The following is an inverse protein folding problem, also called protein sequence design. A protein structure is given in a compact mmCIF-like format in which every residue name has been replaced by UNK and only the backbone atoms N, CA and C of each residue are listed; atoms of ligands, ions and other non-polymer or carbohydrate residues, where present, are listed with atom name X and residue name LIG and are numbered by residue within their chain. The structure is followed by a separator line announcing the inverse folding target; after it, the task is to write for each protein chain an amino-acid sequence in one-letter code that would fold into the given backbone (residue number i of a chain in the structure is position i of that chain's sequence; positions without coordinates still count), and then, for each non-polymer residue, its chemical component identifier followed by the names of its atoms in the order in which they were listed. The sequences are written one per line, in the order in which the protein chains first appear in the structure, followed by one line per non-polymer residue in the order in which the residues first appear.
data_IF_726374034911
#
_entry.id   IF_726374034911
#
_cell.length_a   1.000
_cell.length_b   1.000
_cell.length_c   1.000
_cell.angle_alpha   90.00
_cell.angle_beta   90.00
_cell.angle_gamma   90.00
#
_symmetry.space_group_name_H-M   'P 1'
#
loop_
_entity.id
_entity.type
_entity.pdbx_description
1 polymer ?
#
# COMPACT_ATOMS: atom_id res chain seq x y z
N UNK A 1 -20.52 18.58 7.44
CA UNK A 1 -19.92 17.60 5.82
C UNK A 1 -20.15 16.20 7.16
N UNK A 2 -20.77 15.39 5.70
CA UNK A 2 -20.51 13.64 6.50
C UNK A 2 -19.02 13.61 6.94
N UNK A 3 -19.45 12.60 8.00
CA UNK A 3 -17.89 12.08 8.64
C UNK A 3 -17.39 10.86 7.63
N UNK A 4 -16.78 11.23 7.27
CA UNK A 4 -15.58 10.17 6.69
C UNK A 4 -14.61 9.10 7.39
N UNK A 5 -14.22 7.94 6.93
CA UNK A 5 -12.93 7.37 7.22
C UNK A 5 -11.83 8.25 6.89
N UNK A 6 -10.70 8.09 7.79
CA UNK A 6 -9.78 8.80 7.66
C UNK A 6 -8.66 7.82 6.99
N UNK A 7 -8.74 6.06 7.27
CA UNK A 7 -7.58 5.50 6.91
C UNK A 7 -8.52 3.71 5.99
N UNK A 8 -8.35 3.30 4.88
CA UNK A 8 -8.81 2.54 4.64
C UNK A 8 -8.01 1.31 3.74
N UNK A 9 -7.94 0.31 4.44
CA UNK A 9 -6.33 -0.37 4.04
C UNK A 9 -7.71 -1.50 3.33
N UNK A 10 -7.36 -1.55 1.76
CA UNK A 10 -7.39 -2.31 1.10
C UNK A 10 -6.59 -3.42 0.54
N UNK A 11 -6.80 -5.06 0.85
CA UNK A 11 -6.28 -5.89 0.28
C UNK A 11 -6.37 -6.85 -0.52
N UNK A 12 -5.59 -7.51 -0.78
CA UNK A 12 -5.53 -8.13 -2.01
C UNK A 12 -4.55 -8.61 -2.87
N UNK A 13 -4.52 -9.86 -3.90
CA UNK A 13 -3.56 -10.17 -4.61
C UNK A 13 -3.88 -9.02 -6.00
N UNK A 14 -2.52 -9.16 -6.78
CA UNK A 14 -2.09 -7.92 -8.08
C UNK A 14 -3.43 -8.70 -9.00
N UNK A 15 -4.29 -7.98 -9.96
CA UNK A 15 -5.54 -8.62 -10.28
C UNK A 15 -6.79 -8.74 -9.76
N UNK A 16 -6.70 -8.50 -8.52
CA UNK A 16 -8.06 -8.36 -7.42
C UNK A 16 -9.09 -7.73 -7.68
N UNK A 17 -9.14 -6.68 -8.61
CA UNK A 17 -9.81 -5.69 -8.48
C UNK A 17 -10.25 -4.69 -7.71
N UNK A 18 -8.70 -4.11 -7.15
CA UNK A 18 -8.57 -3.07 -6.05
C UNK A 18 -8.52 -1.65 -6.98
N UNK A 19 -7.98 -1.89 -7.92
CA UNK A 19 -7.96 -0.39 -9.06
C UNK A 19 -8.96 0.10 -9.55
N UNK A 20 -9.83 -1.41 -9.78
CA UNK A 20 -10.78 -1.11 -10.71
C UNK A 20 -12.20 -0.63 -9.63
N UNK A 21 -12.04 -1.07 -8.00
CA UNK A 21 -12.65 -0.41 -7.13
C UNK A 21 -12.60 1.04 -7.11
N UNK A 22 -11.42 1.42 -6.86
CA UNK A 22 -10.88 2.96 -6.56
C UNK A 22 -11.00 3.46 -7.62
N UNK A 23 -10.79 3.06 -8.91
CA UNK A 23 -11.44 4.07 -10.31
C UNK A 23 -12.88 3.84 -9.87
N UNK A 24 -13.85 2.88 -9.71
CA UNK A 24 -15.31 3.03 -9.59
C UNK A 24 -15.82 4.33 -8.66
N UNK A 25 -14.85 4.49 -7.30
CA UNK A 25 -15.67 5.07 -6.39
C UNK A 25 -14.40 6.82 -6.60
N UNK A 26 -13.54 7.18 -6.92
CA UNK A 26 -13.14 8.49 -7.48
C UNK A 26 -13.72 8.83 -8.59
N UNK A 27 -14.60 7.67 -9.61
CA UNK A 27 -16.02 8.46 -10.79
C UNK A 27 -17.21 8.83 -9.75
N UNK A 28 -17.18 8.15 -8.75
CA UNK A 28 -18.12 8.55 -7.88
C UNK A 28 -18.40 10.28 -7.73
N UNK A 29 -19.77 10.86 -7.40
CA UNK A 29 -19.87 12.47 -7.25
C UNK A 29 -19.51 12.23 -5.31
N UNK A 30 -18.57 13.07 -5.64
CA UNK A 30 -17.92 13.63 -3.84
C UNK A 30 -18.96 13.42 -2.75
N UNK A 31 -19.82 14.40 -3.18
CA UNK A 31 -21.06 14.19 -1.76
C UNK A 31 -21.75 13.23 -1.89
N UNK A 32 -22.38 12.62 -2.43
CA UNK A 32 -22.96 11.28 -2.71
C UNK A 32 -21.98 10.13 -1.87
N UNK A 33 -20.27 10.03 -2.19
CA UNK A 33 -19.71 8.88 -1.95
C UNK A 33 -19.27 9.47 -0.28
N UNK A 34 -19.47 10.61 0.38
CA UNK A 34 -19.52 11.12 1.56
C UNK A 34 -20.38 10.13 2.21
N UNK A 35 -21.49 10.94 1.95
CA UNK A 35 -22.76 10.51 2.39
C UNK A 35 -23.11 8.93 2.46
N UNK A 36 -22.77 8.40 1.59
CA UNK A 36 -23.36 6.90 1.59
C UNK A 36 -22.69 6.36 1.65
N UNK A 37 -20.91 6.02 1.48
CA UNK A 37 -19.80 5.44 1.94
C UNK A 37 -18.70 5.84 2.90
N UNK A 38 -19.08 7.24 3.59
CA UNK A 38 -17.79 7.30 4.50
C UNK A 38 -16.73 7.72 3.86
N UNK A 39 -16.14 8.29 2.46
CA UNK A 39 -15.51 8.39 1.47
C UNK A 39 -14.77 9.80 1.44
N UNK A 40 -13.92 10.50 1.53
CA UNK A 40 -13.76 11.81 0.88
C UNK A 40 -13.18 11.22 -0.24
N UNK A 41 -12.11 13.13 -0.61
CA UNK A 41 -11.30 12.56 -1.77
C UNK A 41 -10.33 11.44 -1.54
N UNK A 42 -10.14 10.55 -2.46
CA UNK A 42 -9.23 9.68 -2.11
C UNK A 42 -8.04 10.08 -2.77
N UNK A 43 -6.88 9.15 -1.55
CA UNK A 43 -5.86 9.47 -1.75
C UNK A 43 -5.08 7.86 -1.59
N UNK A 44 -4.21 7.49 -2.43
CA UNK A 44 -3.66 6.11 -2.02
C UNK A 44 -2.22 6.08 -1.76
N UNK A 45 -2.03 5.43 -1.23
CA UNK A 45 -0.66 5.03 -0.33
C UNK A 45 -0.16 3.54 -0.70
N UNK A 46 0.12 2.92 -2.28
CA UNK A 46 0.66 1.63 -2.42
C UNK A 46 1.96 1.09 -2.67
N UNK A 47 1.86 -0.01 -1.56
CA UNK A 47 3.42 -0.51 -1.13
C UNK A 47 3.83 -1.58 -2.87
N UNK A 48 3.45 -1.41 -3.45
CA UNK A 48 3.63 -1.34 -4.82
C UNK A 48 4.69 -0.89 -5.81
N UNK A 49 4.50 0.60 -5.66
CA UNK A 49 5.46 1.70 -5.90
C UNK A 49 6.92 1.69 -5.59
N UNK A 50 6.85 0.78 -4.09
CA UNK A 50 8.38 0.88 -3.07
C UNK A 50 8.41 -0.57 -3.62
N UNK A 51 8.00 -1.69 -3.12
CA UNK A 51 8.01 -2.93 -3.92
C UNK A 51 8.82 -3.01 -5.73
N UNK A 52 8.20 -2.23 -6.46
CA UNK A 52 8.90 -2.45 -7.53
C UNK A 52 10.66 -1.25 -8.03
N UNK A 53 10.46 -0.51 -7.23
CA UNK A 53 11.62 0.37 -6.91
C UNK A 53 12.65 -0.81 -6.57
N UNK A 54 12.78 -1.70 -5.81
CA UNK A 54 13.73 -2.64 -5.30
C UNK A 54 14.06 -3.54 -6.25
N UNK A 55 12.97 -4.13 -6.93
CA UNK A 55 13.37 -5.12 -8.22
C UNK A 55 14.22 -3.88 -9.15
N UNK A 56 13.70 -2.53 -9.72
CA UNK A 56 14.84 -1.84 -10.18
C UNK A 56 16.04 -1.94 -9.85
N UNK A 57 16.01 -1.61 -8.82
CA UNK A 57 17.53 -1.09 -7.65
C UNK A 57 18.12 -3.30 -7.87
N UNK A 58 17.67 -3.69 -7.85
CA UNK A 58 18.37 -5.00 -7.82
C UNK A 58 18.98 -5.31 -9.23
N UNK A 59 17.84 -5.13 -10.46
CA UNK A 59 18.49 -5.27 -11.72
C UNK A 59 19.57 -4.18 -11.72
N UNK A 60 19.96 -2.69 -11.11
CA UNK A 60 20.89 -1.71 -11.17
C UNK A 60 22.07 -2.49 -10.60
N UNK A 61 21.86 -3.37 -9.63
CA UNK A 61 22.90 -3.90 -8.99
C UNK A 61 23.63 -5.19 -9.65
N UNK A 62 22.51 -5.99 -10.14
CA UNK A 62 23.22 -6.76 -11.41
C UNK A 62 24.00 -6.58 -12.04
N UNK A 63 23.88 -5.16 -13.01
CA UNK A 63 24.62 -4.66 -13.90
C UNK A 63 25.61 -4.35 -13.50
N UNK A 64 25.94 -3.95 -12.24
CA UNK A 64 27.24 -3.80 -11.44
C UNK A 64 28.25 -4.75 -11.05
N UNK A 65 27.44 -6.33 -11.24
CA UNK A 65 28.02 -7.03 -10.74
C UNK A 65 27.86 -7.60 -9.72
N UNK A 66 26.87 -7.33 -9.22
CA UNK A 66 26.39 -7.34 -7.38
C UNK A 66 25.26 -8.34 -7.43
N UNK A 67 24.99 -9.28 -6.34
CA UNK A 67 23.71 -10.52 -6.40
C UNK A 67 22.32 -9.47 -6.14
N UNK A 68 21.35 -9.97 -6.91
CA UNK A 68 20.25 -9.32 -6.89
C UNK A 68 19.72 -10.23 -5.06
N UNK A 69 18.91 -9.04 -4.05
CA UNK A 69 19.02 -9.17 -2.79
C UNK A 69 17.45 -9.26 -2.82
N UNK A 70 16.36 -8.52 -3.45
CA UNK A 70 14.94 -8.82 -3.17
C UNK A 70 14.12 -8.99 -3.94
N UNK A 71 14.73 -9.64 -5.44
CA UNK A 71 13.74 -10.30 -6.22
C UNK A 71 14.66 -11.06 -7.66
N UNK A 72 13.45 -11.85 -7.80
CA UNK A 72 13.90 -13.41 -8.85
C UNK A 72 13.45 -12.77 -10.20
N UNK A 73 14.42 -12.96 -11.16
CA UNK A 73 13.74 -13.07 -12.81
C UNK A 73 13.00 -14.07 -12.45
N UNK A 74 12.06 -13.77 -13.27
CA UNK A 74 10.78 -15.19 -13.80
C UNK A 74 10.74 -14.96 -15.48
N UNK A 75 10.52 -16.18 -16.15
CA UNK A 75 10.11 -15.58 -17.93
C UNK A 75 9.36 -14.71 -17.99
N UNK A 76 8.06 -13.96 -17.23
CA UNK A 76 7.42 -12.68 -17.71
C UNK A 76 7.47 -11.74 -16.66
N UNK A 77 8.56 -11.63 -15.89
CA UNK A 77 8.90 -10.74 -14.86
C UNK A 77 9.69 -10.94 -13.69
N UNK A 78 9.20 -10.33 -12.50
CA UNK A 78 9.67 -10.68 -11.12
C UNK A 78 9.03 -11.16 -10.12
N UNK A 79 9.42 -11.70 -9.69
CA UNK A 79 8.93 -12.33 -7.92
C UNK A 79 9.64 -11.88 -6.56
N UNK A 80 8.90 -11.52 -5.82
CA UNK A 80 9.81 -11.14 -4.33
C UNK A 80 10.81 -12.59 -4.34
N UNK A 81 11.37 -12.47 -3.69
CA UNK A 81 12.48 -13.45 -2.94
C UNK A 81 11.81 -14.02 -1.72
N UNK A 82 11.34 -15.16 -1.30
CA UNK A 82 10.47 -15.19 0.14
C UNK A 82 12.08 -15.45 1.29
N UNK A 83 10.98 -14.61 2.20
CA UNK A 83 12.31 -14.39 3.36
C UNK A 83 12.89 -13.46 3.76
N UNK A 84 13.04 -12.98 2.53
CA UNK A 84 14.00 -11.79 2.53
C UNK A 84 13.47 -10.35 3.52
N UNK A 85 12.40 -10.58 4.31
CA UNK A 85 11.79 -9.32 5.17
C UNK A 85 11.64 -8.03 4.44
N UNK A 86 11.39 -8.14 3.30
CA UNK A 86 11.26 -6.53 2.45
C UNK A 86 9.97 -6.24 2.71
N UNK A 87 8.65 -7.47 2.33
CA UNK A 87 7.25 -7.23 2.54
C UNK A 87 7.38 -6.58 4.65
N UNK A 88 7.98 -7.51 5.85
CA UNK A 88 7.96 -6.46 6.47
C UNK A 88 8.57 -5.35 6.93
N UNK A 89 9.58 -4.80 5.97
CA UNK A 89 9.99 -3.46 6.12
C UNK A 89 9.34 -2.33 5.16
N UNK A 90 8.12 -2.79 4.26
CA UNK A 90 7.79 -2.20 3.84
C UNK A 90 6.32 -1.79 4.37
N UNK A 91 5.84 -2.73 5.20
CA UNK A 91 4.63 -2.44 6.48
C UNK A 91 5.44 -1.55 7.57
N UNK A 92 6.64 -1.55 7.93
CA UNK A 92 7.34 -0.53 8.70
C UNK A 92 7.00 0.72 7.91
N UNK A 93 7.61 0.93 6.84
CA UNK A 93 7.44 2.07 5.87
C UNK A 93 6.11 2.79 5.94
N UNK A 94 5.34 2.30 5.80
CA UNK A 94 3.72 2.73 5.66
C UNK A 94 3.86 3.53 6.95
N UNK A 95 4.00 2.75 8.23
CA UNK A 95 4.03 3.92 9.86
C UNK A 95 4.61 5.16 9.25
N UNK A 96 5.72 4.80 8.94
CA UNK A 96 6.55 6.02 8.65
C UNK A 96 6.15 7.20 7.78
N UNK A 97 5.68 6.09 6.71
CA UNK A 97 4.90 7.41 5.46
C UNK A 97 3.66 8.26 6.05
N UNK A 98 2.53 7.30 6.75
CA UNK A 98 1.27 7.59 7.34
C UNK A 98 1.54 8.83 8.46
N UNK A 99 2.82 8.31 9.36
CA UNK A 99 2.97 9.33 10.40
C UNK A 99 3.77 10.77 9.66
N UNK A 100 4.28 10.70 8.74
CA UNK A 100 5.02 11.77 8.65
C UNK A 100 4.12 12.70 7.60
N UNK A 101 3.38 12.06 6.41
CA UNK A 101 3.20 12.87 5.28
C UNK A 101 1.32 12.94 5.48
N UNK A 102 0.87 12.56 6.50
CA UNK A 102 -0.65 12.65 6.57
C UNK A 102 -1.23 12.77 8.06
N UNK A 103 -0.73 12.06 9.15
CA UNK A 103 -0.90 12.13 10.43
C UNK A 103 -0.54 13.78 11.19
N UNK A 104 0.58 13.76 10.27
CA UNK A 104 1.44 15.03 11.05
C UNK A 104 0.38 16.28 10.20
N UNK A 105 -0.60 16.24 9.23
CA UNK A 105 -1.05 16.98 8.59
C UNK A 105 -2.77 16.95 9.10
N UNK A 106 -3.41 17.06 9.88
CA UNK A 106 -4.77 16.86 10.36
C UNK A 106 -5.71 17.43 9.68
N UNK A 107 -5.50 18.76 8.65
CA UNK A 107 -6.51 19.24 7.74
C UNK A 107 -7.00 18.34 6.41
N UNK A 108 -6.09 17.38 6.23
CA UNK A 108 -5.86 16.58 5.78
C UNK A 108 -6.69 15.61 5.18
N UNK A 109 -7.91 15.08 6.65
CA UNK A 109 -8.76 14.46 7.14
C UNK A 109 -9.79 14.63 7.04
N UNK A 110 -10.42 16.53 7.20
CA UNK A 110 -11.04 17.36 7.05
C UNK A 110 -12.29 16.52 5.49
N UNK A 111 -11.33 16.35 4.38
CA UNK A 111 -12.52 16.03 3.42
C UNK A 111 -11.46 15.44 2.69
N UNK A 112 -10.35 14.41 3.11
CA UNK A 112 -10.05 12.91 2.06
C UNK A 112 -9.70 11.92 3.13
N UNK A 113 -10.14 10.38 2.54
CA UNK A 113 -9.74 9.29 2.65
C UNK A 113 -8.78 9.01 2.45
N UNK A 114 -7.98 7.94 3.34
CA UNK A 114 -6.80 7.50 2.79
C UNK A 114 -6.54 5.57 2.40
N UNK A 115 -6.07 5.56 1.33
CA UNK A 115 -6.66 4.34 0.62
C UNK A 115 -4.75 3.88 1.14
N UNK A 116 -5.17 3.14 1.86
CA UNK A 116 -3.78 1.91 1.93
C UNK A 116 -3.70 0.64 1.31
N UNK A 117 -3.09 0.01 0.48
CA UNK A 117 -3.18 -1.12 -0.89
C UNK A 117 -1.89 -1.22 -0.51
N UNK A 118 -1.88 -2.84 -0.09
CA UNK A 118 -0.86 -3.85 -0.19
C UNK A 118 -1.37 -5.04 0.01
N UNK A 119 -0.34 -6.05 -0.92
CA UNK A 119 -0.87 -7.71 -0.98
C UNK A 119 0.03 -8.05 -0.49
N UNK A 120 -0.32 -9.34 -0.03
CA UNK A 120 0.61 -9.91 1.12
C UNK A 120 1.01 -11.75 0.84
N UNK A 121 1.58 -12.28 0.50
CA UNK A 121 1.70 -14.18 0.17
C UNK A 121 1.13 -15.01 1.75
N UNK A 122 0.97 -15.86 2.01
CA UNK A 122 1.39 -17.33 2.68
C UNK A 122 2.58 -17.54 3.36
N UNK A 123 3.35 -17.31 2.64
CA UNK A 123 5.24 -18.05 2.75
C UNK A 123 5.77 -16.60 3.33
N UNK A 124 5.31 -15.27 3.57
CA UNK A 124 6.00 -14.56 4.52
C UNK A 124 4.92 -13.70 5.41
N UNK A 125 4.06 -14.82 5.97
CA UNK A 125 3.27 -14.72 6.95
C UNK A 125 1.71 -14.08 6.49
N UNK A 126 1.30 -13.91 5.53
CA UNK A 126 0.11 -13.13 4.62
C UNK A 126 0.30 -12.17 5.26
N UNK A 127 -1.43 -11.66 5.72
CA UNK A 127 -1.76 -10.44 6.40
C UNK A 127 -2.25 -10.36 7.84
N UNK A 128 -1.81 -11.37 8.34
CA UNK A 128 -1.69 -11.65 9.67
C UNK A 128 -0.04 -10.52 10.37
N UNK A 129 0.85 -10.89 9.66
CA UNK A 129 2.42 -10.85 9.84
C UNK A 129 2.32 -9.21 9.51
N UNK A 130 1.77 -8.50 8.61
CA UNK A 130 1.70 -7.11 8.00
C UNK A 130 0.47 -6.43 9.12
N UNK A 131 -0.10 -6.75 9.55
CA UNK A 131 -1.19 -6.37 10.58
C UNK A 131 -0.22 -5.92 12.09
N UNK A 132 0.23 -7.10 12.44
CA UNK A 132 1.05 -7.04 13.25
C UNK A 132 2.03 -5.91 13.72
N UNK A 133 2.59 -5.54 12.47
CA UNK A 133 3.97 -4.67 11.91
C UNK A 133 3.12 -2.98 11.83
N UNK A 134 2.11 -3.29 11.11
CA UNK A 134 1.53 -2.04 11.34
C UNK A 134 1.05 -1.06 12.69
N UNK A 135 1.04 0.04 13.10
CA UNK A 135 1.18 0.89 13.81
C UNK A 135 -0.35 0.88 14.04
N UNK A 136 -0.96 1.30 15.29
CA UNK A 136 -2.33 1.48 15.76
C UNK A 136 -2.89 3.02 15.04
N UNK A 137 -1.24 3.78 14.83
CA UNK A 137 -2.10 4.97 13.92
C UNK A 137 -2.77 4.38 12.40
N UNK A 138 -2.45 3.72 11.84
CA UNK A 138 -2.24 3.23 10.74
C UNK A 138 -3.66 2.35 10.66
N UNK A 139 -3.99 1.83 11.69
CA UNK A 139 -4.73 0.54 11.89
C UNK A 139 -6.22 1.30 12.66
N UNK A 140 -5.91 2.67 12.93
CA UNK A 140 -7.53 3.39 13.12
C UNK A 140 -8.22 4.20 12.67
#
# INVERSE_FOLDING_TARGET
MAQTFDHIILNGRPGGGKSELIDFLKGCDLARRADRYHIGKVVELDDFVWLWDKFVEDDLWEKLGEQRRYSRCVEHGYVQTEGDQLLDMLCLKFNRVVERDYLAKPAFYEDHTLFIEFARGVPDGGYQRAYDLLSQEVLS
#
